data_IF_625263721593
#
_entry.id   IF_625263721593
#
_cell.length_a   1.000
_cell.length_b   1.000
_cell.length_c   1.000
_cell.angle_alpha   90.00
_cell.angle_beta   90.00
_cell.angle_gamma   90.00
#
_symmetry.space_group_name_H-M   'P 1'
#
loop_
_entity.id
_entity.type
_entity.pdbx_description
1 polymer ?
#
# COMPACT_ATOMS: atom_id res chain seq x y z
N UNK A 1 -9.55 7.15 4.91
CA UNK A 1 -8.45 6.08 4.78
C UNK A 1 -8.35 6.60 6.61
N UNK A 2 -8.23 5.55 6.81
CA UNK A 2 -7.25 4.78 8.48
C UNK A 2 -6.29 5.60 8.65
N UNK A 3 -6.06 6.26 9.43
CA UNK A 3 -4.80 7.29 10.07
C UNK A 3 -4.31 5.75 10.84
N UNK A 4 -3.27 5.26 10.77
CA UNK A 4 -2.57 3.97 10.63
C UNK A 4 -1.27 3.96 10.22
N UNK A 5 -0.60 3.93 11.14
CA UNK A 5 1.09 3.87 10.45
C UNK A 5 1.53 2.67 11.53
N UNK A 6 2.67 1.91 10.49
CA UNK A 6 3.38 0.74 10.95
C UNK A 6 4.62 0.91 10.51
N UNK A 7 5.38 0.19 11.22
CA UNK A 7 6.47 0.63 11.78
C UNK A 7 7.35 -0.77 12.04
N UNK A 8 9.04 -0.90 11.46
CA UNK A 8 9.70 -2.27 11.93
C UNK A 8 10.16 -2.93 10.27
N UNK A 9 10.77 -4.15 10.36
CA UNK A 9 11.16 -4.87 9.33
C UNK A 9 10.12 -5.77 8.60
N UNK A 10 8.46 -6.18 9.45
CA UNK A 10 7.59 -6.45 8.68
C UNK A 10 7.07 -5.50 7.90
N UNK A 11 7.26 -4.37 7.68
CA UNK A 11 6.71 -2.84 6.65
C UNK A 11 7.26 -3.22 5.71
N UNK A 12 8.56 -3.28 5.33
CA UNK A 12 9.24 -3.93 4.17
C UNK A 12 8.98 -4.94 3.87
N UNK A 13 8.13 -6.13 4.12
CA UNK A 13 7.98 -7.03 3.51
C UNK A 13 7.04 -6.82 1.90
N UNK A 14 7.15 -6.96 1.03
CA UNK A 14 5.98 -6.43 -0.32
C UNK A 14 4.70 -7.38 0.10
N UNK A 15 4.68 -8.71 0.69
CA UNK A 15 2.95 -9.07 0.82
C UNK A 15 2.18 -8.33 2.22
N UNK A 16 2.79 -7.43 3.06
CA UNK A 16 2.48 -6.86 4.15
C UNK A 16 2.02 -5.20 3.35
N UNK A 17 2.87 -4.74 2.64
CA UNK A 17 2.81 -3.51 1.94
C UNK A 17 0.92 -3.93 0.90
N UNK A 18 0.81 -4.89 0.22
CA UNK A 18 -0.26 -4.78 -0.33
C UNK A 18 -1.76 -4.68 0.97
N UNK A 19 -1.45 -5.78 1.99
CA UNK A 19 -2.60 -5.80 3.11
C UNK A 19 -2.95 -4.56 3.91
N UNK A 20 -2.00 -3.61 4.02
CA UNK A 20 -1.64 -2.27 4.28
C UNK A 20 -2.46 -1.35 3.42
N UNK A 21 -2.01 -1.25 2.22
CA UNK A 21 -2.74 -0.25 1.48
C UNK A 21 -4.24 -0.94 1.02
N UNK A 22 -4.66 -1.74 0.86
CA UNK A 22 -6.19 -2.62 0.99
C UNK A 22 -6.86 -2.49 1.87
N UNK A 23 -6.35 -2.05 3.00
CA UNK A 23 -7.07 -1.57 4.67
C UNK A 23 -6.39 -0.48 4.58
N UNK A 24 -6.54 0.85 3.45
CA UNK A 24 -6.72 1.88 3.52
C UNK A 24 -5.75 2.84 4.43
N UNK A 25 -4.24 2.55 4.91
CA UNK A 25 -3.39 3.41 5.34
C UNK A 25 -3.26 4.34 4.91
N UNK A 26 -2.86 5.55 5.55
CA UNK A 26 -2.16 6.45 4.92
C UNK A 26 -0.75 6.47 5.27
N UNK A 27 -0.12 5.56 5.77
CA UNK A 27 1.71 6.18 5.76
C UNK A 27 2.44 4.59 6.19
N UNK A 28 3.40 4.62 5.49
CA UNK A 28 4.02 3.69 6.01
C UNK A 28 5.65 3.93 5.72
N UNK A 29 6.04 3.18 6.75
CA UNK A 29 7.70 3.49 6.99
C UNK A 29 8.12 2.56 7.12
N UNK A 30 9.60 2.70 6.10
CA UNK A 30 10.02 1.28 5.55
C UNK A 30 11.49 1.80 5.49
N UNK A 31 12.66 0.78 6.06
CA UNK A 31 14.00 1.02 5.73
C UNK A 31 14.79 1.06 4.70
N UNK A 32 15.52 2.37 4.51
CA UNK A 32 16.10 3.08 3.74
C UNK A 32 16.64 2.15 2.54
N UNK A 33 17.05 0.82 2.84
CA UNK A 33 17.23 0.12 1.71
C UNK A 33 16.01 -0.98 1.08
N UNK A 34 14.66 -0.62 1.65
CA UNK A 34 13.51 -1.51 1.06
C UNK A 34 12.42 0.20 0.73
N UNK A 35 13.22 0.80 0.85
CA UNK A 35 11.63 2.04 0.36
C UNK A 35 11.41 2.15 -0.95
N UNK A 36 12.31 1.76 -1.93
CA UNK A 36 12.08 1.84 -3.84
C UNK A 36 11.08 0.65 -3.41
N UNK A 37 11.40 -0.79 -2.98
CA UNK A 37 10.67 -1.63 -3.56
C UNK A 37 9.08 -1.67 -2.53
N UNK A 38 8.93 -0.86 -1.56
CA UNK A 38 7.66 -0.62 -1.12
C UNK A 38 7.09 0.32 -2.09
N UNK A 39 7.64 1.24 -2.64
CA UNK A 39 7.19 2.72 -3.15
C UNK A 39 6.54 1.86 -4.57
N UNK A 40 7.22 1.32 -5.09
CA UNK A 40 6.67 0.37 -6.55
C UNK A 40 6.09 -0.68 -6.08
N UNK A 41 5.67 -1.59 -5.18
CA UNK A 41 4.11 -2.30 -4.55
C UNK A 41 3.22 -1.63 -4.17
N UNK A 42 3.62 -0.24 -3.62
CA UNK A 42 2.48 0.43 -2.79
C UNK A 42 1.25 1.07 -4.35
N UNK A 43 2.42 1.74 -5.04
CA UNK A 43 1.73 2.29 -6.48
C UNK A 43 1.23 1.68 -7.52
N UNK A 44 1.92 0.13 -7.46
CA UNK A 44 0.86 -0.94 -8.23
C UNK A 44 -0.28 -1.47 -7.23
N UNK A 45 -0.32 -1.51 -6.18
CA UNK A 45 -1.80 -1.68 -4.88
C UNK A 45 -2.53 -0.87 -5.43
N UNK A 46 -2.49 0.76 -5.18
CA UNK A 46 -3.13 1.57 -5.58
C UNK A 46 -3.79 2.12 -6.86
N UNK A 47 -2.98 1.34 -8.27
CA UNK A 47 -3.39 1.74 -9.05
C UNK A 47 -4.39 0.63 -9.49
N UNK A 48 -4.10 -0.32 -9.11
CA UNK A 48 -4.89 -1.87 -9.43
C UNK A 48 -6.73 -1.37 -8.19
N UNK A 49 -6.49 -0.55 -7.34
CA UNK A 49 -7.85 -0.41 -6.41
C UNK A 49 -8.77 0.85 -7.24
N UNK A 50 -7.56 2.16 -7.52
CA UNK A 50 -8.59 3.18 -8.60
C UNK A 50 -9.27 2.09 -9.54
N UNK A 51 -8.72 1.41 -10.64
CA UNK A 51 -9.13 0.98 -11.63
C UNK A 51 -10.21 -0.07 -10.65
N UNK A 52 -10.12 -1.03 -10.27
CA UNK A 52 -11.69 -1.47 -9.15
C UNK A 52 -12.73 -0.72 -8.91
N UNK A 53 -12.19 0.49 -8.42
CA UNK A 53 -13.05 1.64 -8.09
C UNK A 53 -14.05 2.07 -9.19
N UNK A 54 -13.40 2.25 -9.98
CA UNK A 54 -13.89 3.07 -11.72
C UNK A 54 -14.62 1.98 -11.97
N UNK A 55 -14.52 0.74 -12.45
CA UNK A 55 -15.00 -0.35 -12.58
C UNK A 55 -16.13 -0.91 -11.76
N UNK A 56 -16.49 -0.45 -10.50
CA UNK A 56 -17.41 -0.96 -9.48
C UNK A 56 -18.02 0.81 -9.59
N UNK A 57 -18.15 1.57 -9.68
CA UNK A 57 -18.80 2.98 -10.21
C UNK A 57 -19.48 3.37 -11.40
N UNK A 58 -19.29 1.94 -12.45
CA UNK A 58 -20.07 2.03 -13.84
C UNK A 58 -21.31 0.82 -13.69
N UNK A 59 -21.33 0.18 -12.69
CA UNK A 59 -22.53 -0.61 -12.40
C UNK A 59 -23.36 0.42 -11.78
#
# INVERSE_FOLDING_TARGET
>A
GVDTSICGQAASKPAMVERLVEAGITSISANIDAVSDVQHKAKRVEQRLLLESVRAGER
#
